data_IF_200100846930
#
_entry.id   IF_200100846930
#
_cell.length_a   1.000
_cell.length_b   1.000
_cell.length_c   1.000
_cell.angle_alpha   90.00
_cell.angle_beta   90.00
_cell.angle_gamma   90.00
#
_symmetry.space_group_name_H-M   'P 1'
#
loop_
_entity.id
_entity.type
_entity.pdbx_description
1 polymer ?
#
# COMPACT_ATOMS: atom_id res chain seq x y z
N UNK A 1 -48.36 -44.72 -2.72
CA UNK A 1 -46.85 -44.10 -1.64
C UNK A 1 -45.71 -44.98 -2.47
N UNK A 2 -44.75 -43.63 -2.94
CA UNK A 2 -43.42 -43.09 -2.85
C UNK A 2 -42.56 -42.26 -3.53
N UNK A 3 -42.13 -41.25 -1.94
CA UNK A 3 -41.18 -40.42 -2.34
C UNK A 3 -40.40 -40.49 -3.02
N UNK A 4 -39.93 -39.99 -4.59
CA UNK A 4 -38.40 -39.26 -4.63
C UNK A 4 -38.37 -38.45 -5.35
N UNK A 5 -38.42 -37.21 -4.77
CA UNK A 5 -37.46 -36.05 -5.11
C UNK A 5 -36.20 -36.22 -5.38
N UNK A 6 -35.29 -35.70 -6.70
CA UNK A 6 -33.94 -35.24 -7.15
C UNK A 6 -33.66 -35.47 -8.70
N UNK A 7 -33.89 -33.95 -8.86
CA UNK A 7 -33.77 -33.41 -10.21
C UNK A 7 -32.06 -33.31 -10.49
N UNK A 8 -31.59 -33.17 -11.34
CA UNK A 8 -30.73 -34.04 -11.97
C UNK A 8 -29.77 -32.82 -11.67
N UNK A 9 -28.78 -31.88 -10.59
CA UNK A 9 -28.11 -30.87 -10.44
C UNK A 9 -26.45 -31.60 -11.46
N UNK A 10 -26.72 -31.17 -12.81
CA UNK A 10 -26.04 -31.60 -13.40
C UNK A 10 -24.78 -29.89 -13.54
N UNK A 11 -23.91 -30.02 -12.62
CA UNK A 11 -22.51 -29.64 -13.51
C UNK A 11 -22.30 -28.26 -13.42
N UNK A 12 -22.12 -27.63 -11.87
CA UNK A 12 -21.37 -26.65 -12.04
C UNK A 12 -19.56 -26.80 -12.57
N UNK A 13 -19.71 -25.90 -13.75
CA UNK A 13 -18.01 -26.15 -14.31
C UNK A 13 -16.89 -25.82 -13.27
N UNK A 14 -15.85 -26.56 -13.39
CA UNK A 14 -14.99 -25.49 -12.92
C UNK A 14 -14.31 -24.70 -13.33
N UNK A 15 -14.04 -23.88 -12.39
CA UNK A 15 -13.19 -22.17 -13.10
C UNK A 15 -12.04 -22.13 -13.16
N UNK A 16 -11.87 -22.13 -14.70
CA UNK A 16 -10.75 -22.08 -15.34
C UNK A 16 -9.46 -21.45 -14.76
N UNK A 17 -8.58 -22.02 -13.60
CA UNK A 17 -7.59 -21.53 -13.31
C UNK A 17 -6.65 -20.82 -14.51
N UNK A 18 -6.75 -19.65 -14.29
CA UNK A 18 -5.98 -18.82 -14.89
C UNK A 18 -4.52 -19.00 -14.34
N UNK A 19 -3.40 -19.86 -15.08
CA UNK A 19 -2.19 -19.55 -15.05
C UNK A 19 -1.50 -19.09 -16.37
N UNK A 20 -1.04 -17.92 -15.74
CA UNK A 20 0.39 -17.67 -16.29
C UNK A 20 1.70 -18.06 -15.98
N UNK A 21 1.35 -19.28 -16.95
CA UNK A 21 2.95 -20.56 -17.28
C UNK A 21 4.13 -19.00 -17.41
N UNK A 22 4.70 -18.20 -16.48
CA UNK A 22 5.48 -17.58 -17.24
C UNK A 22 6.81 -17.56 -16.34
N UNK A 23 7.54 -18.88 -16.55
CA UNK A 23 8.85 -18.96 -16.08
C UNK A 23 9.54 -18.26 -14.47
N UNK A 24 9.71 -18.90 -13.95
CA UNK A 24 10.34 -18.35 -12.57
C UNK A 24 11.86 -18.57 -12.69
N UNK A 25 12.50 -16.52 -12.95
CA UNK A 25 13.58 -17.04 -13.30
C UNK A 25 14.15 -15.67 -12.41
N UNK A 26 14.16 -15.45 -11.45
CA UNK A 26 14.82 -14.41 -11.01
C UNK A 26 14.48 -13.24 -11.26
N UNK A 27 13.59 -12.44 -11.14
CA UNK A 27 12.55 -11.41 -11.74
C UNK A 27 12.33 -10.26 -10.07
N UNK A 28 12.34 -11.16 -8.62
CA UNK A 28 12.48 -10.82 -7.45
C UNK A 28 12.64 -9.38 -7.43
N UNK A 29 14.13 -9.02 -7.61
CA UNK A 29 15.14 -8.20 -7.62
C UNK A 29 15.04 -7.03 -8.24
N UNK A 30 14.57 -7.20 -9.21
CA UNK A 30 14.47 -6.03 -10.94
C UNK A 30 12.67 -5.56 -10.50
N UNK A 31 11.90 -6.45 -9.84
CA UNK A 31 10.75 -6.05 -9.68
C UNK A 31 10.36 -4.94 -8.71
N UNK A 32 10.99 -5.32 -7.63
CA UNK A 32 11.07 -4.59 -6.41
C UNK A 32 12.09 -3.00 -6.78
N UNK A 33 13.11 -3.17 -7.36
CA UNK A 33 13.82 -2.18 -7.81
C UNK A 33 13.08 -1.40 -8.90
N UNK A 34 12.19 -2.06 -9.86
CA UNK A 34 11.54 -1.16 -10.55
C UNK A 34 10.45 -0.42 -10.12
N UNK A 35 9.66 -1.11 -8.57
CA UNK A 35 8.55 -0.31 -8.18
C UNK A 35 9.52 0.86 -7.08
N UNK A 36 10.36 0.21 -6.24
CA UNK A 36 11.26 1.73 -5.92
C UNK A 36 11.38 3.07 -6.68
N UNK A 37 11.78 2.51 -8.04
CA UNK A 37 12.25 3.79 -9.05
C UNK A 37 10.94 4.64 -9.40
N UNK A 38 9.90 3.83 -9.46
CA UNK A 38 8.40 4.40 -9.60
C UNK A 38 8.28 5.04 -8.71
N UNK A 39 8.27 4.83 -7.17
CA UNK A 39 8.36 5.43 -6.35
C UNK A 39 8.47 6.93 -5.91
N UNK A 40 10.13 6.19 -6.13
CA UNK A 40 11.01 7.71 -6.13
C UNK A 40 10.48 8.73 -7.55
N UNK A 41 9.86 8.57 -9.02
CA UNK A 41 9.38 9.44 -9.27
C UNK A 41 8.30 10.01 -9.23
N UNK A 42 7.80 9.04 -8.81
CA UNK A 42 6.18 9.94 -8.36
C UNK A 42 6.48 10.48 -6.56
N UNK A 43 7.44 10.63 -6.16
CA UNK A 43 7.79 11.36 -4.96
C UNK A 43 7.98 13.11 -6.09
N UNK A 44 8.67 12.57 -6.51
CA UNK A 44 9.38 13.98 -7.28
C UNK A 44 8.05 14.50 -8.07
N UNK A 45 7.12 14.28 -8.79
CA UNK A 45 5.86 14.69 -9.59
C UNK A 45 5.10 15.09 -8.05
N UNK A 46 4.60 14.48 -7.19
CA UNK A 46 3.70 14.94 -5.96
C UNK A 46 4.92 16.41 -5.52
N UNK A 47 5.98 16.42 -4.82
CA UNK A 47 6.38 17.45 -4.82
C UNK A 47 6.57 18.63 -5.72
N UNK A 48 6.63 18.58 -6.91
CA UNK A 48 6.06 19.49 -7.76
C UNK A 48 4.35 20.17 -7.94
N UNK A 49 3.70 19.02 -7.86
CA UNK A 49 2.03 19.42 -7.55
C UNK A 49 1.86 20.00 -6.45
N UNK A 50 2.62 19.28 -5.29
CA UNK A 50 2.78 20.64 -3.88
C UNK A 50 3.28 21.64 -3.72
N UNK A 51 4.23 22.30 -4.41
CA UNK A 51 4.42 23.46 -5.03
C UNK A 51 3.75 23.98 -5.53
N UNK A 52 2.92 24.12 -6.38
CA UNK A 52 1.46 24.29 -7.15
C UNK A 52 0.62 24.69 -6.47
N UNK A 53 -0.09 23.61 -5.25
CA UNK A 53 -0.77 23.90 -4.23
C UNK A 53 -0.49 24.85 -3.24
N UNK A 54 0.85 24.83 -2.44
CA UNK A 54 1.24 25.75 -1.58
C UNK A 54 1.34 27.28 -2.51
N UNK A 55 1.35 27.45 -3.63
CA UNK A 55 1.24 28.87 -4.45
C UNK A 55 -0.35 29.03 -4.47
N UNK A 56 -1.09 28.41 -4.63
CA UNK A 56 -2.56 28.33 -4.59
C UNK A 56 -3.08 28.88 -3.40
N UNK A 57 -2.50 28.29 -2.36
CA UNK A 57 -3.00 27.91 -0.74
C UNK A 57 -2.59 30.08 -0.45
N UNK A 58 -1.68 30.31 -0.88
CA UNK A 58 -1.07 31.50 -0.20
C UNK A 58 -1.53 32.40 -0.89
N UNK A 59 -2.75 32.02 -1.88
CA UNK A 59 -3.63 33.36 -2.68
C UNK A 59 -4.50 33.29 -1.71
N UNK A 60 -5.22 32.46 -0.67
CA UNK A 60 -6.07 32.91 0.15
C UNK A 60 -6.93 31.71 0.12
N UNK A 61 -7.30 30.66 -0.30
CA UNK A 61 -8.60 29.86 -1.04
C UNK A 61 -9.63 29.32 0.61
N UNK A 62 -8.91 28.63 1.51
CA UNK A 62 -9.15 27.74 2.46
C UNK A 62 -9.68 28.27 3.73
N UNK A 63 -11.12 28.55 3.43
CA UNK A 63 -11.93 29.07 4.90
C UNK A 63 -12.55 27.67 5.43
N UNK A 64 -12.04 26.58 5.96
CA UNK A 64 -12.55 25.32 6.60
C UNK A 64 -11.73 25.20 7.63
N UNK A 65 -11.80 25.81 9.28
CA UNK A 65 -11.01 25.73 10.24
C UNK A 65 -11.07 24.05 10.76
N UNK A 66 -12.35 23.63 10.42
CA UNK A 66 -12.66 22.35 10.69
C UNK A 66 -11.24 21.08 10.01
N UNK A 67 -11.61 21.32 8.49
CA UNK A 67 -10.53 20.48 7.81
C UNK A 67 -9.65 20.92 8.81
N UNK A 68 -9.00 21.81 9.21
CA UNK A 68 -7.53 21.78 9.85
C UNK A 68 -7.26 21.02 11.03
N UNK A 69 -8.36 21.61 12.02
CA UNK A 69 -8.58 20.44 13.38
C UNK A 69 -7.93 18.79 12.52
N UNK A 70 -8.91 18.66 11.65
CA UNK A 70 -8.96 16.87 11.07
C UNK A 70 -7.76 16.49 10.86
N UNK A 71 -7.00 17.44 9.89
CA UNK A 71 -5.59 17.40 9.51
C UNK A 71 -4.90 16.98 10.56
N UNK A 72 -4.83 18.13 11.48
CA UNK A 72 -3.97 17.88 12.39
C UNK A 72 -4.16 16.56 13.57
N UNK A 73 -5.30 16.36 13.80
CA UNK A 73 -5.44 15.03 14.73
C UNK A 73 -4.65 13.15 13.81
N UNK A 74 -5.54 13.63 12.51
CA UNK A 74 -4.65 12.59 11.82
C UNK A 74 -3.02 12.73 11.78
N UNK A 75 -2.34 13.67 11.46
CA UNK A 75 -0.89 14.05 11.31
C UNK A 75 -0.23 13.21 12.92
N UNK A 76 -1.33 13.90 14.10
CA UNK A 76 -0.26 13.54 15.65
C UNK A 76 -0.79 11.58 15.29
N UNK A 77 -1.90 10.92 15.01
CA UNK A 77 -1.69 9.62 14.96
C UNK A 77 -1.18 9.10 13.56
N UNK A 78 -0.52 9.51 13.15
CA UNK A 78 0.31 9.47 11.91
C UNK A 78 1.92 9.42 12.53
N UNK A 79 2.10 10.45 12.74
CA UNK A 79 3.41 10.46 13.84
C UNK A 79 3.63 9.46 15.13
N UNK A 80 2.82 8.60 15.76
CA UNK A 80 2.99 8.06 16.84
C UNK A 80 3.22 6.86 15.88
N UNK A 81 2.56 6.43 14.81
CA UNK A 81 2.58 5.10 14.21
C UNK A 81 3.65 5.21 13.48
N UNK A 82 4.54 6.43 12.91
CA UNK A 82 5.79 6.50 12.43
C UNK A 82 6.61 6.37 13.67
N UNK A 83 6.95 6.76 14.82
CA UNK A 83 7.85 6.55 16.03
C UNK A 83 7.92 4.76 16.48
N UNK A 84 6.71 4.08 16.27
CA UNK A 84 6.64 2.78 16.27
C UNK A 84 7.55 2.22 15.28
N UNK A 85 6.92 2.40 14.19
CA UNK A 85 8.12 1.79 12.97
C UNK A 85 9.37 2.34 13.18
N UNK A 86 9.32 3.07 13.67
CA UNK A 86 11.18 3.56 13.27
C UNK A 86 11.97 2.69 14.80
N UNK A 87 11.20 2.66 15.87
CA UNK A 87 11.60 2.17 16.99
C UNK A 87 11.54 0.27 16.66
N UNK A 88 10.55 -0.75 16.11
CA UNK A 88 10.63 -1.74 15.51
C UNK A 88 12.17 -1.90 14.32
N UNK A 89 12.20 -1.28 13.39
CA UNK A 89 13.16 -1.00 12.55
C UNK A 89 14.71 -0.91 13.57
N UNK A 90 14.48 0.05 14.30
CA UNK A 90 16.07 -0.27 15.00
C UNK A 90 16.01 -1.88 15.28
N UNK A 91 15.26 -1.83 16.08
CA UNK A 91 15.31 -3.34 16.74
C UNK A 91 15.39 -4.14 15.70
N UNK A 92 14.61 -4.75 14.68
CA UNK A 92 15.01 -5.28 14.06
C UNK A 92 16.58 -5.34 13.29
N UNK A 93 17.03 -4.39 13.05
CA UNK A 93 18.21 -3.77 12.67
C UNK A 93 19.98 -4.61 13.64
N UNK A 94 19.24 -4.12 15.07
CA UNK A 94 19.72 -4.83 16.03
C UNK A 94 20.49 -6.59 16.34
N UNK A 95 18.89 -7.14 15.82
CA UNK A 95 18.71 -8.30 16.04
C UNK A 95 19.47 -9.17 14.78
N UNK A 96 19.59 -8.14 13.63
CA UNK A 96 20.20 -9.09 12.60
C UNK A 96 21.68 -9.06 12.81
N UNK A 97 22.00 -7.72 13.18
CA UNK A 97 23.50 -7.45 13.93
C UNK A 97 23.87 -8.86 15.00
N UNK A 98 23.28 -9.11 15.74
CA UNK A 98 23.02 -10.44 16.54
C UNK A 98 23.11 -11.43 16.23
N UNK A 99 22.25 -11.56 15.26
CA UNK A 99 22.55 -12.84 14.52
C UNK A 99 23.82 -13.63 13.86
N UNK A 100 24.60 -12.39 12.92
CA UNK A 100 25.47 -12.48 12.22
C UNK A 100 27.06 -12.76 13.35
N UNK A 101 27.00 -12.77 14.47
CA UNK A 101 28.21 -12.87 15.22
C UNK A 101 27.86 -14.86 15.90
#
# INVERSE_FOLDING_TARGET
MMNQIYGPTSGIAPIRDVAPGGSAGTSGASGFMDSLKSAIGKVNDTQVEAGRAVGDLMTGETQDLHRTMVALQQADVSFQLMMQIRNKLVTAYEEIQRMQM
#
